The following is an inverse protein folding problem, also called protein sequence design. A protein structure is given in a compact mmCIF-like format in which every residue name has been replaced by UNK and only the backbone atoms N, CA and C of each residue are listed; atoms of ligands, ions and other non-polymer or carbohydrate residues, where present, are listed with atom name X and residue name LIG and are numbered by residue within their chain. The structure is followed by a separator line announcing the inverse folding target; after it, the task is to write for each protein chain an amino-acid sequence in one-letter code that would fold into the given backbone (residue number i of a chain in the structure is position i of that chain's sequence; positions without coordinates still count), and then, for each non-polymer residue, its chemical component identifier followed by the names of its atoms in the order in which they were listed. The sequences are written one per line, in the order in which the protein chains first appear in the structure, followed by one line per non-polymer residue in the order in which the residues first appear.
data_IF_293521890956
#
_entry.id   IF_293521890956
#
_cell.length_a   1.000
_cell.length_b   1.000
_cell.length_c   1.000
_cell.angle_alpha   90.00
_cell.angle_beta   90.00
_cell.angle_gamma   90.00
#
_symmetry.space_group_name_H-M   'P 1'
#
loop_
_entity.id
_entity.type
_entity.pdbx_description
1 polymer ?
#
# COMPACT_ATOMS: atom_id res chain seq x y z
N UNK A 1 19.53 -15.52 -11.81
CA UNK A 1 18.08 -15.53 -10.99
C UNK A 1 17.36 -14.87 -11.60
N UNK A 2 15.88 -14.69 -11.90
CA UNK A 2 15.33 -14.53 -12.65
C UNK A 2 14.22 -13.27 -11.20
N UNK A 3 14.21 -12.42 -11.28
CA UNK A 3 13.62 -11.36 -10.57
C UNK A 3 12.01 -11.16 -11.36
N UNK A 4 11.33 -11.61 -11.06
CA UNK A 4 10.12 -11.75 -11.30
C UNK A 4 9.11 -10.84 -10.65
N UNK A 5 8.56 -9.95 -11.54
CA UNK A 5 7.51 -8.91 -11.03
C UNK A 5 6.59 -9.49 -9.84
N UNK A 6 6.17 -8.84 -8.75
CA UNK A 6 4.90 -9.54 -7.72
C UNK A 6 3.96 -9.62 -9.00
N UNK A 7 2.98 -10.32 -8.19
CA UNK A 7 1.73 -10.86 -9.47
C UNK A 7 0.65 -9.93 -8.03
N UNK A 8 -0.03 -9.93 -8.62
CA UNK A 8 -1.06 -8.60 -8.15
C UNK A 8 -1.89 -9.23 -6.89
N UNK A 9 -2.11 -10.15 -6.90
CA UNK A 9 -1.79 -11.04 -5.74
C UNK A 9 -1.39 -10.94 -4.56
N UNK A 10 0.33 -10.82 -4.62
CA UNK A 10 1.31 -10.55 -4.19
C UNK A 10 1.33 -9.38 -3.49
N UNK A 11 0.96 -8.48 -4.36
CA UNK A 11 1.11 -6.76 -4.32
C UNK A 11 -0.21 -6.31 -3.25
N UNK A 12 -1.47 -7.08 -3.32
CA UNK A 12 -2.28 -7.14 -2.29
C UNK A 12 -1.59 -7.73 -1.36
N UNK A 13 -1.22 -8.60 -1.00
CA UNK A 13 -0.75 -9.15 0.19
C UNK A 13 0.21 -8.66 1.16
N UNK A 14 0.88 -8.06 -0.07
CA UNK A 14 2.36 -7.40 1.10
C UNK A 14 1.26 -6.24 1.59
N UNK A 15 0.60 -5.12 0.52
CA UNK A 15 -0.09 -4.34 1.27
C UNK A 15 -0.92 -4.17 2.59
N UNK A 16 -1.46 -5.38 2.13
CA UNK A 16 -2.29 -5.78 3.53
C UNK A 16 -1.55 -5.98 4.59
N UNK A 17 -0.41 -6.27 4.73
CA UNK A 17 0.58 -6.89 5.81
C UNK A 17 1.26 -5.83 6.18
N UNK A 18 1.67 -5.10 5.28
CA UNK A 18 2.43 -4.03 5.54
C UNK A 18 1.53 -2.47 6.49
N UNK A 19 -0.19 -2.59 6.26
CA UNK A 19 -0.47 -1.70 6.82
C UNK A 19 -1.07 -2.97 8.54
N UNK A 20 -1.17 -3.61 8.36
CA UNK A 20 -1.10 -4.41 9.86
C UNK A 20 -0.02 -4.36 10.53
N UNK A 21 1.36 -4.32 9.96
CA UNK A 21 2.41 -4.00 11.05
C UNK A 21 2.65 -2.53 11.37
N UNK A 22 2.26 -1.69 10.07
CA UNK A 22 1.99 -0.31 10.91
C UNK A 22 1.19 0.02 12.26
N UNK A 23 0.13 -0.54 11.98
CA UNK A 23 -0.98 -0.66 13.08
C UNK A 23 -0.63 -1.22 14.43
N UNK A 24 -0.17 -2.32 14.05
CA UNK A 24 0.54 -2.98 15.34
C UNK A 24 1.66 -2.22 15.92
N UNK A 25 2.96 -1.79 15.07
CA UNK A 25 3.70 -1.14 15.89
C UNK A 25 3.12 0.74 16.35
N UNK A 26 1.83 0.91 16.10
CA UNK A 26 1.70 2.27 16.58
C UNK A 26 0.92 1.60 17.99
N UNK A 27 0.69 0.43 18.22
CA UNK A 27 -0.33 -0.01 19.16
C UNK A 27 -1.70 0.03 19.21
N UNK A 28 -2.03 -0.21 17.78
CA UNK A 28 -3.89 0.40 17.58
C UNK A 28 -3.83 -1.12 17.03
N UNK A 29 -4.98 -1.56 17.97
CA UNK A 29 -6.21 -2.85 17.37
C UNK A 29 -6.06 -2.40 15.81
N UNK A 30 -5.34 -3.64 15.08
CA UNK A 30 -5.36 -4.01 13.59
C UNK A 30 -6.90 -4.69 13.23
N UNK A 31 -7.90 -4.22 13.82
CA UNK A 31 -9.35 -4.78 13.10
C UNK A 31 -9.10 -5.36 11.66
N UNK A 32 -9.98 -6.15 11.25
CA UNK A 32 -9.97 -6.88 9.90
C UNK A 32 -10.97 -5.84 9.32
N UNK A 33 -9.96 -5.94 7.92
CA UNK A 33 -10.34 -4.60 6.96
C UNK A 33 -10.07 -5.49 5.23
N UNK A 34 -11.11 -5.23 4.61
CA UNK A 34 -10.47 -5.71 3.07
C UNK A 34 -10.37 -4.22 1.91
N UNK A 35 -10.40 -4.44 0.86
CA UNK A 35 -10.24 -3.52 -0.39
C UNK A 35 -11.05 -2.82 -0.90
N UNK A 36 -12.72 -2.70 0.17
CA UNK A 36 -13.67 -1.49 -0.16
C UNK A 36 -13.32 -0.77 1.18
N UNK A 37 -12.19 -0.67 2.10
CA UNK A 37 -12.22 0.08 3.32
C UNK A 37 -11.72 1.29 2.83
N UNK A 38 -11.52 2.30 3.64
CA UNK A 38 -11.23 3.55 3.47
C UNK A 38 -10.17 3.40 4.04
N UNK A 39 -8.79 3.81 3.83
CA UNK A 39 -7.73 3.66 4.30
C UNK A 39 -7.95 4.62 5.92
N UNK A 40 -8.46 5.81 6.07
CA UNK A 40 -8.41 6.04 7.10
C UNK A 40 -9.24 5.56 7.93
N UNK A 41 -10.00 5.01 7.69
CA UNK A 41 -10.75 3.90 8.70
C UNK A 41 -10.42 2.62 8.75
N UNK A 42 -9.47 2.14 8.42
CA UNK A 42 -8.21 1.26 8.97
C UNK A 42 -7.50 1.21 10.55
N UNK A 43 -7.79 2.98 10.77
CA UNK A 43 -7.17 3.65 11.49
C UNK A 43 -5.58 4.17 11.58
N UNK A 44 -5.29 4.25 10.00
CA UNK A 44 -3.79 4.81 9.69
C UNK A 44 -4.16 6.53 9.53
N UNK A 45 -2.86 7.28 9.85
CA UNK A 45 -2.99 8.42 10.08
C UNK A 45 -2.37 9.03 8.91
N UNK A 46 -2.70 10.24 8.19
CA UNK A 46 -1.48 10.81 7.33
C UNK A 46 0.09 10.24 7.65
N UNK A 47 0.49 10.51 8.49
CA UNK A 47 1.75 9.96 9.27
C UNK A 47 2.00 8.64 8.54
N UNK A 48 0.87 7.42 8.86
CA UNK A 48 0.99 6.42 9.10
C UNK A 48 1.32 5.90 7.50
N UNK A 49 0.52 6.60 6.55
CA UNK A 49 0.02 6.66 5.22
C UNK A 49 1.36 7.40 4.01
N UNK A 50 2.34 7.99 4.95
CA UNK A 50 3.45 8.40 3.96
C UNK A 50 4.30 7.43 4.50
N UNK A 51 4.85 6.59 5.91
CA UNK A 51 5.35 5.71 6.20
C UNK A 51 5.18 4.19 5.56
N UNK A 52 3.64 3.65 5.30
CA UNK A 52 3.64 2.84 4.43
C UNK A 52 3.86 3.21 3.21
N UNK A 53 4.14 3.90 2.09
CA UNK A 53 4.37 4.50 0.87
C UNK A 53 5.99 4.58 0.72
N UNK A 54 6.61 5.03 1.92
CA UNK A 54 8.07 4.83 2.12
C UNK A 54 8.75 3.57 2.01
N UNK A 55 7.87 2.42 2.97
CA UNK A 55 8.16 1.41 2.81
C UNK A 55 7.76 0.70 1.71
N UNK A 56 7.07 0.87 0.96
CA UNK A 56 6.19 0.13 -0.65
C UNK A 56 7.27 0.98 -1.09
N UNK A 57 7.87 1.50 -1.44
CA UNK A 57 8.98 2.12 -2.62
C UNK A 57 9.98 1.63 -2.48
N UNK A 58 10.61 1.62 -1.02
CA UNK A 58 12.04 0.92 -0.80
C UNK A 58 12.01 -0.55 -1.23
N UNK A 59 10.37 -1.32 -0.79
CA UNK A 59 10.39 -2.98 -1.65
C UNK A 59 10.76 -2.92 -2.50
N UNK A 60 9.65 -2.34 -3.37
CA UNK A 60 9.47 -2.33 -4.76
C UNK A 60 10.27 -0.98 -5.80
N UNK A 61 10.93 -0.23 -5.33
CA UNK A 61 11.63 0.91 -5.76
C UNK A 61 11.08 1.57 -6.74
N UNK A 62 9.52 1.53 -6.87
CA UNK A 62 8.80 2.75 -7.14
C UNK A 62 8.27 3.46 -6.97
N UNK A 63 7.75 4.61 -7.25
CA UNK A 63 6.91 5.52 -5.90
C UNK A 63 5.84 5.48 -7.06
N UNK A 64 4.65 5.42 -7.10
CA UNK A 64 3.60 5.76 -8.07
C UNK A 64 2.85 7.20 -7.76
N UNK A 65 2.99 8.00 -6.63
CA UNK A 65 2.69 8.95 -6.53
C UNK A 65 3.42 10.18 -6.64
N UNK A 66 4.88 9.54 -7.05
CA UNK A 66 5.44 10.31 -7.63
C UNK A 66 5.37 10.83 -9.40
N UNK A 67 5.16 10.06 -9.92
CA UNK A 67 5.36 9.83 -11.16
C UNK A 67 3.53 9.95 -12.06
N UNK A 68 3.00 9.21 -11.04
CA UNK A 68 1.60 8.99 -11.67
C UNK A 68 0.49 9.59 -11.48
N UNK A 69 0.10 9.14 -10.13
CA UNK A 69 -0.76 9.31 -9.36
C UNK A 69 -0.98 10.10 -7.40
N UNK A 70 -1.64 11.45 -7.73
CA UNK A 70 -1.48 12.13 -6.80
C UNK A 70 -2.00 11.13 -5.01
N UNK A 71 -1.36 11.19 -4.08
CA UNK A 71 -1.76 10.10 -2.98
C UNK A 71 -3.01 10.59 -2.70
N UNK A 72 -3.72 11.76 -2.90
CA UNK A 72 -5.15 12.54 -2.53
C UNK A 72 -6.05 11.50 -3.30
N UNK A 73 -5.78 10.65 -4.48
CA UNK A 73 -6.54 9.95 -5.45
C UNK A 73 -6.99 9.10 -4.71
N UNK A 74 -6.06 8.34 -3.86
CA UNK A 74 -5.78 7.22 -3.45
C UNK A 74 -7.22 7.00 -1.85
N UNK A 75 -8.16 6.37 -1.87
CA UNK A 75 -8.98 6.63 -0.92
C UNK A 75 -9.50 5.56 -0.07
N UNK A 76 -9.07 4.12 -0.58
CA UNK A 76 -9.28 2.84 -0.21
C UNK A 76 -8.32 1.95 -0.42
N UNK A 77 -8.51 0.49 0.17
CA UNK A 77 -7.10 -0.04 0.37
C UNK A 77 -6.95 -0.80 -1.38
N UNK A 78 -7.87 -0.94 -2.04
CA UNK A 78 -8.10 -1.51 -3.12
C UNK A 78 -7.52 -0.61 -4.34
N UNK A 79 -7.86 0.95 -3.71
CA UNK A 79 -7.18 2.27 -4.82
C UNK A 79 -5.75 1.89 -4.08
N UNK A 80 -4.62 2.01 -3.32
CA UNK A 80 -4.01 1.74 -3.36
C UNK A 80 -2.86 0.86 -3.76
N UNK A 81 -3.66 -0.39 -3.90
CA UNK A 81 -3.32 -1.80 -4.57
C UNK A 81 -3.20 -1.36 -5.88
N UNK A 82 -3.94 -1.01 -6.34
CA UNK A 82 -4.35 -0.84 -8.06
C UNK A 82 -3.28 0.50 -8.22
N UNK A 83 -3.07 1.11 -7.61
CA UNK A 83 -2.06 2.34 -7.83
C UNK A 83 -0.55 1.34 -8.04
N UNK A 84 -0.42 0.50 -6.91
CA UNK A 84 0.75 -0.33 -7.28
C UNK A 84 1.02 -1.11 -8.44
N UNK A 85 -0.16 -1.34 -8.34
CA UNK A 85 -0.30 -3.03 -9.69
C UNK A 85 0.05 -1.93 -11.09
N UNK A 86 -0.93 -1.27 -11.33
CA UNK A 86 -0.53 -0.17 -12.29
C UNK A 86 0.86 0.27 -12.75
N UNK A 87 1.86 0.67 -11.63
CA UNK A 87 2.91 1.35 -11.68
C UNK A 87 3.65 -0.03 -12.28
N UNK A 88 3.75 -1.28 -11.35
CA UNK A 88 4.40 -2.17 -11.59
C UNK A 88 4.29 -3.10 -12.91
N UNK A 89 3.45 -2.79 -13.16
CA UNK A 89 3.01 -3.69 -14.90
C UNK A 89 3.01 -2.89 -15.89
N UNK A 90 3.39 -1.85 -15.59
CA UNK A 90 4.16 -0.43 -16.87
C UNK A 90 5.40 -0.92 -17.28
N UNK A 91 5.97 -1.84 -16.06
CA UNK A 91 7.67 -1.64 -16.08
C UNK A 91 7.79 -2.31 -17.36
#
# INVERSE_FOLDING_TARGET
MLTSRPTDAEIEETIHHTIVELLERADRPATPFDEDDNLISTGLTSLDLAALVATLARRWKIDPFLEVKAITEVRTVGDLCRAYQECINAR
#
